data_IF_346249888146
#
_entry.id   IF_346249888146
#
_cell.length_a   1.000
_cell.length_b   1.000
_cell.length_c   1.000
_cell.angle_alpha   90.00
_cell.angle_beta   90.00
_cell.angle_gamma   90.00
#
_symmetry.space_group_name_H-M   'P 1'
#
loop_
_entity.id
_entity.type
_entity.pdbx_description
1 polymer ?
#
# COMPACT_ATOMS: atom_id res chain seq x y z
N UNK A 1 19.60 49.85 25.26
CA UNK A 1 20.25 48.58 25.07
C UNK A 1 21.01 48.75 23.25
N UNK A 2 22.77 48.09 23.40
CA UNK A 2 23.20 48.87 22.63
C UNK A 2 23.11 47.97 21.04
N UNK A 3 23.56 47.79 19.77
CA UNK A 3 22.74 47.87 18.54
C UNK A 3 24.05 46.51 18.61
N UNK A 4 25.18 46.35 19.26
CA UNK A 4 25.60 44.80 19.38
C UNK A 4 24.91 43.77 20.29
N UNK A 5 24.46 44.07 21.44
CA UNK A 5 23.45 43.67 22.26
C UNK A 5 22.18 42.86 21.90
N UNK A 6 21.51 43.63 20.90
CA UNK A 6 20.47 43.71 19.93
C UNK A 6 20.59 42.30 18.53
N UNK A 7 21.97 42.61 18.33
CA UNK A 7 22.39 41.45 17.27
C UNK A 7 22.77 40.22 17.74
N UNK A 8 23.59 40.41 19.26
CA UNK A 8 23.78 39.29 19.69
C UNK A 8 22.65 38.32 20.00
N UNK A 9 21.63 38.84 20.92
CA UNK A 9 20.66 38.20 21.13
C UNK A 9 19.55 37.90 19.96
N UNK A 10 19.44 38.53 18.46
CA UNK A 10 18.81 37.98 17.52
C UNK A 10 19.55 36.52 16.96
N UNK A 11 20.89 36.52 17.37
CA UNK A 11 21.70 35.35 16.33
C UNK A 11 21.87 34.18 17.74
N UNK A 12 21.90 34.83 18.79
CA UNK A 12 21.17 33.23 20.27
C UNK A 12 19.86 32.82 20.14
N UNK A 13 18.71 33.61 19.58
CA UNK A 13 17.29 32.99 19.23
C UNK A 13 17.33 32.24 18.04
N UNK A 14 18.41 32.78 16.84
CA UNK A 14 18.40 31.99 15.68
C UNK A 14 18.86 30.84 16.11
N UNK A 15 19.66 30.51 16.72
CA UNK A 15 20.84 29.86 16.78
C UNK A 15 19.90 28.76 17.55
N UNK A 16 19.49 29.13 18.68
CA UNK A 16 18.38 28.12 19.49
C UNK A 16 16.99 27.40 18.79
N UNK A 17 16.72 28.15 17.78
CA UNK A 17 15.25 28.02 17.17
C UNK A 17 15.90 26.81 16.08
N UNK A 18 17.30 27.16 15.19
CA UNK A 18 17.41 26.00 14.46
C UNK A 18 18.36 25.01 15.60
N UNK A 19 18.74 24.77 16.35
CA UNK A 19 18.67 23.63 17.09
C UNK A 19 17.98 22.88 17.74
N UNK A 20 16.37 23.44 17.75
CA UNK A 20 15.35 23.18 18.34
C UNK A 20 14.53 22.02 17.09
N UNK A 21 14.76 23.08 15.52
CA UNK A 21 14.10 22.33 14.86
C UNK A 21 14.90 21.46 14.47
N UNK A 22 15.90 21.31 14.45
CA UNK A 22 17.17 20.12 14.18
C UNK A 22 16.68 18.79 14.81
N UNK A 23 16.85 19.10 16.25
CA UNK A 23 16.19 17.81 17.57
C UNK A 23 14.66 17.51 16.68
N UNK A 24 13.48 18.33 16.83
CA UNK A 24 12.54 18.15 16.41
C UNK A 24 12.28 16.48 14.64
N UNK A 25 13.34 17.46 13.94
CA UNK A 25 13.40 16.82 13.07
C UNK A 25 14.26 14.81 13.16
N UNK A 26 15.01 15.04 14.03
CA UNK A 26 15.47 13.76 14.60
C UNK A 26 14.87 12.91 14.72
N UNK A 27 14.03 13.43 15.60
CA UNK A 27 13.13 12.66 16.81
C UNK A 27 12.02 12.48 15.66
N UNK A 28 11.23 13.09 14.94
CA UNK A 28 10.38 12.55 13.73
C UNK A 28 10.70 11.36 12.87
N UNK A 29 12.33 12.03 12.35
CA UNK A 29 12.74 10.60 11.49
C UNK A 29 12.72 9.23 12.22
N UNK A 30 13.21 9.39 13.83
CA UNK A 30 13.28 8.27 14.79
C UNK A 30 12.22 7.69 14.83
N UNK A 31 10.88 8.29 14.79
CA UNK A 31 9.54 7.70 14.79
C UNK A 31 8.81 6.91 13.62
N UNK A 32 9.65 7.66 12.43
CA UNK A 32 9.28 7.37 11.34
C UNK A 32 9.93 5.94 10.78
N UNK A 33 11.19 5.51 11.37
CA UNK A 33 11.99 4.52 11.18
C UNK A 33 11.02 2.80 12.26
N UNK A 34 10.25 3.43 12.97
CA UNK A 34 9.37 2.13 14.14
C UNK A 34 8.10 2.10 13.42
N UNK A 35 7.55 2.78 12.19
CA UNK A 35 6.27 2.92 11.55
C UNK A 35 6.91 2.57 10.16
N UNK A 36 6.71 0.94 9.68
CA UNK A 36 6.93 0.45 8.56
C UNK A 36 6.14 -0.62 7.95
N UNK A 37 5.04 -0.63 7.16
CA UNK A 37 4.67 -1.38 6.45
C UNK A 37 5.10 -1.50 5.28
N UNK A 38 5.33 -3.21 5.41
CA UNK A 38 5.66 -3.46 3.66
C UNK A 38 3.93 -4.02 3.07
N UNK A 39 3.34 -3.36 1.63
CA UNK A 39 2.67 -3.91 0.80
C UNK A 39 3.18 -4.97 -0.16
N UNK A 40 2.32 -6.14 -0.50
CA UNK A 40 3.09 -6.82 -1.33
C UNK A 40 1.90 -7.45 -2.19
N UNK A 41 1.83 -8.01 -3.30
CA UNK A 41 0.58 -8.58 -4.00
C UNK A 41 0.77 -9.86 -3.52
N UNK A 42 0.09 -11.11 -3.85
CA UNK A 42 -0.04 -12.18 -3.23
C UNK A 42 -1.14 -13.10 -4.35
N UNK A 43 -0.56 -13.91 -4.88
CA UNK A 43 -1.86 -14.50 -6.01
C UNK A 43 -2.18 -15.95 -4.86
N UNK A 44 -3.60 -16.04 -4.66
CA UNK A 44 -3.72 -17.32 -3.95
C UNK A 44 -5.19 -18.36 -4.99
N UNK A 45 -5.02 -19.51 -4.77
CA UNK A 45 -6.11 -19.97 -5.93
C UNK A 45 -6.91 -20.18 -4.58
N UNK A 46 -8.27 -20.01 -5.03
CA UNK A 46 -9.42 -20.68 -4.68
C UNK A 46 -9.34 -22.37 -4.48
N UNK A 47 -9.67 -22.95 -3.68
CA UNK A 47 -9.96 -24.42 -3.68
C UNK A 47 -11.36 -24.41 -2.98
N UNK A 48 -12.45 -24.99 -3.53
CA UNK A 48 -13.05 -25.80 -3.24
C UNK A 48 -13.50 -27.34 -3.15
N UNK A 49 -13.18 -27.95 -1.82
CA UNK A 49 -13.93 -28.74 -1.30
C UNK A 49 -14.90 -29.21 -1.71
N UNK A 50 -15.60 -30.03 -2.49
CA UNK A 50 -16.60 -30.94 -2.76
C UNK A 50 -16.34 -32.43 -2.36
N UNK A 51 -17.47 -33.54 -1.68
CA UNK A 51 -17.72 -34.50 -1.21
C UNK A 51 -15.96 -35.73 -1.30
N UNK A 52 -16.20 -35.92 -2.76
CA UNK A 52 -14.72 -36.65 -3.26
C UNK A 52 -14.04 -35.85 -4.06
N UNK A 53 -13.74 -34.54 -4.06
CA UNK A 53 -13.02 -33.77 -5.37
C UNK A 53 -12.21 -32.65 -4.67
N UNK A 54 -11.37 -31.74 -4.56
CA UNK A 54 -10.88 -30.65 -4.65
C UNK A 54 -10.35 -29.81 -5.76
N UNK A 55 -11.69 -29.27 -6.01
CA UNK A 55 -11.43 -28.55 -7.30
C UNK A 55 -10.83 -27.10 -7.34
N UNK A 56 -10.15 -26.72 -7.95
CA UNK A 56 -10.32 -25.17 -8.07
C UNK A 56 -11.31 -24.32 -8.65
N UNK A 57 -11.84 -23.20 -7.89
CA UNK A 57 -12.79 -22.27 -8.34
C UNK A 57 -12.00 -21.06 -8.91
N UNK A 58 -11.10 -20.30 -8.60
CA UNK A 58 -11.34 -18.90 -8.63
C UNK A 58 -10.35 -18.08 -8.23
N UNK A 59 -9.40 -17.53 -8.82
CA UNK A 59 -8.02 -16.69 -8.49
C UNK A 59 -8.42 -15.58 -7.71
N UNK A 60 -7.53 -15.47 -6.68
CA UNK A 60 -7.83 -14.43 -5.63
C UNK A 60 -6.09 -13.77 -5.93
N UNK A 61 -6.24 -12.42 -6.00
CA UNK A 61 -5.25 -11.54 -5.88
C UNK A 61 -5.36 -10.98 -4.22
N UNK A 62 -4.58 -11.10 -3.75
CA UNK A 62 -4.76 -10.95 -1.83
C UNK A 62 -3.22 -9.55 -1.49
N UNK A 63 -4.16 -8.45 -1.75
CA UNK A 63 -2.90 -7.35 -0.74
C UNK A 63 -2.44 -7.97 0.28
N UNK A 64 -0.93 -8.35 0.65
CA UNK A 64 -0.44 -8.65 1.91
C UNK A 64 -0.09 -6.90 1.91
N UNK A 65 -0.12 -6.90 3.54
CA UNK A 65 -0.05 -5.53 4.76
C UNK A 65 0.75 -6.41 5.28
N UNK A 66 1.98 -6.35 5.83
CA UNK A 66 2.80 -6.84 7.06
C UNK A 66 2.99 -5.88 7.71
N UNK A 67 2.94 -5.43 9.07
CA UNK A 67 3.94 -4.42 9.61
C UNK A 67 5.16 -4.85 9.85
N UNK A 68 6.32 -4.42 9.88
CA UNK A 68 7.58 -4.39 10.16
C UNK A 68 8.15 -3.85 11.11
N UNK A 69 7.39 -2.56 11.70
CA UNK A 69 7.32 -1.64 12.70
C UNK A 69 7.17 -2.47 14.00
N UNK A 70 7.84 -1.64 14.81
CA UNK A 70 7.65 -1.97 16.62
C UNK A 70 6.37 -1.42 16.99
N UNK A 71 5.75 -0.53 16.47
CA UNK A 71 4.70 -0.27 16.56
C UNK A 71 3.37 -0.58 15.79
N UNK A 72 2.11 -0.94 16.58
CA UNK A 72 0.77 -1.06 16.24
C UNK A 72 0.24 0.54 14.90
N UNK A 73 -0.09 0.24 14.08
CA UNK A 73 -0.48 0.88 12.94
C UNK A 73 -2.03 0.39 12.71
N UNK A 74 -3.22 2.00 12.55
CA UNK A 74 -4.04 1.94 11.76
C UNK A 74 -4.06 1.94 10.11
N UNK A 75 -4.77 0.96 9.17
CA UNK A 75 -4.08 1.27 7.75
C UNK A 75 -5.81 1.55 7.35
N UNK A 76 -6.05 2.64 6.68
CA UNK A 76 -7.06 2.39 5.34
C UNK A 76 -6.74 1.53 4.63
N UNK A 77 -8.05 1.89 3.62
CA UNK A 77 -8.30 0.71 2.37
C UNK A 77 -7.41 0.46 1.56
N UNK A 78 -7.05 -0.56 1.24
CA UNK A 78 -5.68 -0.58 0.32
C UNK A 78 -6.37 -0.12 -1.12
N UNK A 79 -5.38 0.42 -1.76
CA UNK A 79 -5.67 1.19 -3.38
C UNK A 79 -4.85 0.24 -4.27
N UNK A 80 -5.13 1.03 -5.45
CA UNK A 80 -4.45 1.00 -6.85
C UNK A 80 -4.17 2.06 -6.69
N UNK A 81 -2.68 2.70 -7.16
CA UNK A 81 -2.62 3.48 -8.09
C UNK A 81 -1.71 3.18 -9.25
N UNK A 82 -3.08 3.79 -10.31
CA UNK A 82 -2.57 3.99 -11.82
C UNK A 82 -1.41 4.72 -11.79
N UNK A 83 -0.47 4.59 -13.62
CA UNK A 83 0.85 5.29 -13.85
C UNK A 83 -0.01 6.76 -14.52
N UNK A 84 -0.98 6.96 -14.73
CA UNK A 84 -1.59 8.44 -15.36
C UNK A 84 -2.74 8.25 -14.76
N UNK A 85 -2.93 9.48 -15.08
CA UNK A 85 -4.36 10.11 -14.66
C UNK A 85 -5.88 9.53 -15.77
N UNK A 86 -6.59 8.87 -15.44
CA UNK A 86 -7.73 8.75 -16.47
C UNK A 86 -8.92 9.10 -16.05
N UNK A 87 -10.10 10.24 -16.73
CA UNK A 87 -10.70 10.57 -16.15
C UNK A 87 -10.85 11.33 -14.67
N UNK A 88 -9.56 12.01 -14.11
CA UNK A 88 -8.95 12.43 -12.86
C UNK A 88 -8.52 11.59 -11.74
N UNK A 89 -8.83 9.97 -12.11
CA UNK A 89 -8.49 8.83 -10.98
C UNK A 89 -7.15 8.81 -11.20
N UNK A 90 -6.28 8.91 -10.27
CA UNK A 90 -4.68 7.96 -10.23
C UNK A 90 -4.88 7.10 -9.31
N UNK A 91 -6.45 6.60 -8.48
CA UNK A 91 -6.12 6.19 -6.97
C UNK A 91 -7.43 5.43 -7.08
N UNK A 92 -7.68 3.88 -7.30
CA UNK A 92 -9.11 3.26 -7.06
C UNK A 92 -8.90 2.25 -5.77
N UNK A 93 -10.03 2.78 -5.30
CA UNK A 93 -9.91 1.82 -3.84
C UNK A 93 -10.61 0.23 -4.26
N UNK A 94 -10.27 -0.40 -3.62
CA UNK A 94 -10.66 -1.90 -3.38
C UNK A 94 -11.75 -2.17 -2.31
N UNK A 95 -12.72 -1.48 -2.08
CA UNK A 95 -13.54 -1.50 -1.26
C UNK A 95 -14.64 -2.80 -1.33
N UNK A 96 -14.76 -3.57 -0.68
CA UNK A 96 -15.47 -4.58 -0.15
C UNK A 96 -16.97 -4.07 0.87
N UNK A 97 -18.54 -3.97 0.52
CA UNK A 97 -19.20 -3.65 0.70
C UNK A 97 -19.04 -3.59 2.57
N UNK A 98 -18.86 -4.97 3.44
CA UNK A 98 -18.80 -5.16 4.69
C UNK A 98 -17.65 -4.94 5.09
N UNK A 99 -16.47 -4.35 4.10
CA UNK A 99 -15.40 -4.33 5.48
C UNK A 99 -15.30 -2.50 5.75
N UNK A 100 -15.26 -2.62 7.10
CA UNK A 100 -15.21 -1.21 7.96
C UNK A 100 -13.05 -0.99 7.80
N UNK A 101 -12.59 0.11 7.51
CA UNK A 101 -11.43 0.70 7.71
C UNK A 101 -11.55 2.13 8.79
N UNK A 102 -10.71 2.76 9.43
CA UNK A 102 -9.36 1.89 9.15
C UNK A 102 -9.49 0.50 10.34
N UNK A 103 -8.50 -0.67 9.60
CA UNK A 103 -8.20 -1.66 10.66
C UNK A 103 -6.89 -1.43 11.61
N UNK A 104 -6.45 -2.06 12.61
CA UNK A 104 -5.62 -2.17 13.26
C UNK A 104 -4.92 -3.36 12.97
N UNK A 105 -2.95 -2.92 12.99
CA UNK A 105 -2.13 -4.27 12.54
C UNK A 105 -0.92 -4.27 13.59
N UNK A 106 -1.02 -5.11 14.05
CA UNK A 106 0.02 -5.23 15.67
C UNK A 106 1.74 -5.05 14.87
N UNK A 107 2.63 -5.22 15.41
CA UNK A 107 3.94 -5.21 15.39
C UNK A 107 3.92 -7.16 14.59
N UNK A 108 4.66 -7.09 13.49
CA UNK A 108 4.97 -8.66 12.75
C UNK A 108 3.48 -9.09 12.56
N UNK A 109 2.07 -8.49 12.64
CA UNK A 109 0.96 -8.65 11.87
C UNK A 109 0.81 -8.70 10.36
N UNK A 110 0.40 -9.64 10.12
CA UNK A 110 -0.49 -9.63 8.18
C UNK A 110 -1.67 -9.21 8.21
N UNK A 111 -2.13 -8.20 7.60
CA UNK A 111 -3.38 -7.90 6.98
C UNK A 111 -3.42 -8.34 5.71
N UNK A 112 -4.53 -9.38 5.17
CA UNK A 112 -4.94 -10.12 3.83
C UNK A 112 -6.17 -9.36 3.28
N UNK A 113 -6.00 -8.76 2.33
CA UNK A 113 -7.07 -7.94 1.97
C UNK A 113 -7.50 -9.13 0.40
N UNK A 114 -8.28 -9.88 0.29
CA UNK A 114 -8.59 -11.03 -0.77
C UNK A 114 -9.37 -10.16 -2.06
N UNK A 115 -9.07 -10.50 -2.99
CA UNK A 115 -9.99 -9.57 -3.88
C UNK A 115 -9.46 -10.75 -5.63
N UNK A 116 -10.76 -10.47 -6.06
CA UNK A 116 -10.95 -11.44 -7.39
C UNK A 116 -9.55 -10.99 -8.35
N UNK A 117 -9.14 -11.88 -9.07
CA UNK A 117 -7.81 -11.30 -10.17
C UNK A 117 -8.67 -10.69 -11.19
N UNK A 118 -9.86 -11.54 -11.78
CA UNK A 118 -10.69 -11.03 -12.94
C UNK A 118 -11.17 -9.93 -12.67
N UNK A 119 -12.02 -9.23 -11.78
CA UNK A 119 -12.44 -8.46 -11.59
C UNK A 119 -11.40 -7.29 -11.32
N UNK A 120 -9.96 -7.31 -10.43
CA UNK A 120 -8.72 -6.08 -10.62
C UNK A 120 -8.64 -5.89 -12.42
N UNK A 121 -8.22 -7.59 -13.07
CA UNK A 121 -8.24 -7.26 -14.21
C UNK A 121 -9.00 -6.50 -15.98
N UNK A 122 -10.64 -7.08 -15.36
CA UNK A 122 -11.39 -6.49 -15.92
C UNK A 122 -11.56 -4.68 -15.42
N UNK A 123 -11.23 -4.18 -14.32
CA UNK A 123 -10.94 -3.29 -14.07
C UNK A 123 -10.10 -2.07 -14.56
N UNK A 124 -8.98 -2.59 -14.39
CA UNK A 124 -7.74 -1.97 -15.29
C UNK A 124 -7.56 -1.88 -17.09
N UNK A 125 -8.40 -3.06 -17.46
CA UNK A 125 -8.55 -2.93 -18.67
C UNK A 125 -9.29 -2.10 -19.62
N UNK A 126 -10.61 -2.80 -19.20
CA UNK A 126 -12.19 -2.12 -19.45
C UNK A 126 -12.40 -0.94 -19.48
N UNK A 127 -12.61 -0.25 -17.63
CA UNK A 127 -12.44 0.75 -17.42
C UNK A 127 -11.76 1.78 -17.46
N UNK A 128 -9.82 1.39 -16.99
CA UNK A 128 -9.28 2.71 -16.97
C UNK A 128 -8.09 1.93 -18.48
N UNK A 129 -8.22 1.34 -19.21
CA UNK A 129 -7.88 0.90 -20.69
C UNK A 129 -6.54 1.18 -20.58
N UNK A 130 -5.76 0.32 -19.98
CA UNK A 130 -4.54 0.23 -19.28
C UNK A 130 -4.16 -0.53 -20.51
N UNK A 131 -2.42 -0.18 -20.86
CA UNK A 131 -1.97 -1.22 -21.93
C UNK A 131 -1.29 -2.12 -20.73
N UNK A 132 -0.82 -3.10 -21.85
CA UNK A 132 0.10 -4.49 -21.06
C UNK A 132 1.23 -4.37 -20.25
N UNK A 133 1.87 -3.20 -20.92
CA UNK A 133 3.37 -2.72 -20.29
C UNK A 133 3.48 -1.51 -19.24
N UNK A 134 1.95 -0.97 -18.78
CA UNK A 134 1.91 0.16 -18.12
C UNK A 134 2.03 -0.88 -16.31
N UNK A 135 2.28 -0.41 -15.93
CA UNK A 135 2.67 -0.84 -14.23
C UNK A 135 1.82 0.27 -13.53
N UNK A 136 1.35 -0.71 -12.29
CA UNK A 136 0.45 -0.47 -11.42
C UNK A 136 1.28 -0.30 -10.28
N UNK A 137 0.46 0.12 -8.99
CA UNK A 137 1.56 -0.36 -7.68
C UNK A 137 0.33 -0.20 -6.81
N UNK A 138 0.11 -1.40 -5.64
CA UNK A 138 -0.72 -1.43 -4.42
C UNK A 138 -0.24 -0.58 -3.21
N UNK A 139 -1.25 0.05 -2.36
CA UNK A 139 -0.68 1.40 -1.72
C UNK A 139 -1.66 1.36 -0.70
N UNK A 140 -1.04 1.57 0.58
CA UNK A 140 -1.97 1.59 1.85
C UNK A 140 -1.50 3.03 2.53
N UNK A 141 -2.67 3.21 3.06
CA UNK A 141 -1.96 4.94 3.82
C UNK A 141 -2.20 4.39 5.29
N UNK A 142 -1.17 4.51 6.23
CA UNK A 142 -1.71 4.93 7.68
C UNK A 142 -2.39 5.64 8.17
N UNK A 143 -2.85 5.87 9.45
CA UNK A 143 -3.65 7.02 9.91
C UNK A 143 -2.49 8.10 10.34
N UNK A 144 -1.55 7.98 9.90
CA UNK A 144 -0.57 9.43 10.11
C UNK A 144 -0.42 9.85 8.67
N UNK A 145 -0.59 9.29 7.81
CA UNK A 145 -0.86 9.99 6.87
C UNK A 145 0.13 9.66 5.97
N UNK A 146 1.01 8.77 6.25
CA UNK A 146 2.23 7.71 5.24
C UNK A 146 1.62 6.68 4.33
N UNK A 147 2.47 7.03 3.32
CA UNK A 147 1.75 5.63 1.66
C UNK A 147 2.79 5.03 1.72
N UNK A 148 2.32 3.88 1.81
CA UNK A 148 3.28 2.77 1.71
C UNK A 148 2.95 1.78 0.56
N UNK A 149 4.16 1.71 -0.27
CA UNK A 149 3.55 1.05 -1.51
C UNK A 149 4.42 -0.24 -1.68
N UNK A 150 3.70 -1.24 -2.98
CA UNK A 150 4.36 -2.39 -3.61
C UNK A 150 5.64 -2.26 -4.62
N UNK A 151 5.87 -2.99 -4.92
CA UNK A 151 6.78 -2.31 -5.77
C UNK A 151 5.66 -3.06 -7.27
N UNK A 152 6.33 -1.49 -8.02
CA UNK A 152 5.94 -1.59 -9.46
C UNK A 152 5.32 -3.42 -9.93
N UNK A 153 3.72 -3.05 -10.53
CA UNK A 153 3.89 -4.76 -10.94
C UNK A 153 3.55 -4.02 -12.82
N UNK A 154 4.12 -4.96 -13.67
CA UNK A 154 2.94 -4.69 -15.13
C UNK A 154 1.47 -5.63 -15.55
N UNK A 155 0.92 -5.21 -15.87
CA UNK A 155 -0.33 -5.80 -16.42
C UNK A 155 -0.29 -7.07 -16.97
N UNK A 156 0.92 -7.49 -17.84
CA UNK A 156 0.95 -8.25 -18.38
C UNK A 156 1.66 -9.13 -17.51
N UNK A 157 1.90 -9.17 -16.70
CA UNK A 157 2.49 -10.21 -15.49
C UNK A 157 0.94 -10.19 -14.48
N UNK A 158 0.09 -9.54 -14.03
CA UNK A 158 -0.79 -10.24 -13.71
C UNK A 158 -1.86 -10.70 -14.66
N UNK A 159 -1.81 -11.04 -15.92
CA UNK A 159 -2.51 -11.54 -16.85
C UNK A 159 -1.91 -12.72 -17.01
N UNK A 160 -0.22 -12.90 -16.67
CA UNK A 160 0.35 -14.05 -16.68
C UNK A 160 0.07 -15.08 -15.73
N UNK A 161 -0.11 -14.51 -14.67
CA UNK A 161 -0.40 -15.20 -13.27
C UNK A 161 -1.64 -16.00 -13.67
N UNK A 162 -2.58 -15.23 -13.97
CA UNK A 162 -4.27 -15.50 -14.29
C UNK A 162 -4.10 -16.92 -15.42
N UNK A 163 -3.39 -16.68 -16.81
CA UNK A 163 -3.38 -17.41 -17.74
C UNK A 163 -2.30 -19.35 -17.17
N UNK A 164 -1.49 -18.70 -16.16
CA UNK A 164 -0.55 -20.14 -16.04
C UNK A 164 -1.68 -21.14 -15.40
N UNK A 165 -2.46 -20.90 -14.26
CA UNK A 165 -3.33 -21.33 -13.77
C UNK A 165 -4.75 -22.05 -14.28
N UNK A 166 -4.55 -21.34 -15.67
CA UNK A 166 -6.05 -21.91 -16.00
C UNK A 166 -5.47 -22.93 -16.96
N UNK A 167 -4.43 -22.87 -17.28
CA UNK A 167 -3.50 -24.22 -18.14
C UNK A 167 -3.33 -25.40 -16.67
N UNK A 168 -3.32 -25.28 -15.80
CA UNK A 168 -3.15 -26.21 -14.65
C UNK A 168 -4.24 -26.66 -14.05
N UNK A 169 -5.67 -25.90 -14.37
CA UNK A 169 -6.70 -26.34 -14.09
C UNK A 169 -7.89 -27.40 -15.19
N UNK A 170 -6.97 -26.98 -16.55
CA UNK A 170 -7.41 -28.49 -17.86
C UNK A 170 -6.79 -29.67 -17.70
N UNK A 171 -5.83 -30.02 -16.97
CA UNK A 171 -5.30 -31.33 -16.38
C UNK A 171 -5.39 -32.08 -15.15
#
# INVERSE_FOLDING_TARGET
MDENQLNFMIALLSAISALLATLLMMFYRFLDQRRKLEVSPIYQAGLIQTANDVKFDQMYLSIRVLNVGSQHLYIHSPCIKIPRKIDEIDLHQIVTPDEKYPKRVESGEEYLKKTSLEQILSLLESKLRLNSNEKIRFQVTDSFGKIHKSKPIKLSTLRAEFTKIDANTLN
#
